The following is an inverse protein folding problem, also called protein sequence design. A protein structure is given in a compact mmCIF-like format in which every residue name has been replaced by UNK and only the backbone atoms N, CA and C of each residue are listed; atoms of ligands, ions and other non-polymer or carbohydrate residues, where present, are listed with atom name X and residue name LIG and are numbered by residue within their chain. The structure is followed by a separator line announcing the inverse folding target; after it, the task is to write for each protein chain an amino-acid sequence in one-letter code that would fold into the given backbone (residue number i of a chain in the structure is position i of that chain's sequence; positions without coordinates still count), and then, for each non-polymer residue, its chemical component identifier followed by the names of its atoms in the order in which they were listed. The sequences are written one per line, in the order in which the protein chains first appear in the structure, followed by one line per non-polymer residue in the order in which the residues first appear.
data_IF_248230273395
#
_entry.id   IF_248230273395
#
_cell.length_a   1.000
_cell.length_b   1.000
_cell.length_c   1.000
_cell.angle_alpha   90.00
_cell.angle_beta   90.00
_cell.angle_gamma   90.00
#
_symmetry.space_group_name_H-M   'P 1'
#
loop_
_entity.id
_entity.type
_entity.pdbx_description
1 polymer ?
#
# COMPACT_ATOMS: atom_id res chain seq x y z
N UNK A 1 5.18 17.29 -5.09
CA UNK A 1 5.01 16.03 -5.99
C UNK A 1 4.76 16.06 -7.16
N UNK A 2 5.40 15.35 -8.18
CA UNK A 2 5.29 15.83 -9.67
C UNK A 2 3.93 14.69 -9.96
N UNK A 3 3.27 15.05 -11.11
CA UNK A 3 2.25 13.92 -11.25
C UNK A 3 2.76 12.70 -11.26
N UNK A 4 4.11 12.45 -12.04
CA UNK A 4 4.36 11.31 -12.28
C UNK A 4 4.71 10.33 -11.12
N UNK A 5 5.31 10.83 -10.34
CA UNK A 5 5.54 9.88 -9.10
C UNK A 5 4.37 10.20 -8.58
N UNK A 6 3.19 10.63 -8.53
CA UNK A 6 1.81 10.39 -7.57
C UNK A 6 1.06 9.20 -8.62
N UNK A 7 1.27 9.12 -10.12
CA UNK A 7 0.42 7.84 -10.60
C UNK A 7 1.74 6.79 -10.09
N UNK A 8 2.78 6.69 -10.39
CA UNK A 8 3.74 5.42 -10.16
C UNK A 8 3.64 5.32 -8.51
N UNK A 9 3.29 6.13 -7.56
CA UNK A 9 2.57 5.68 -6.26
C UNK A 9 1.34 4.97 -6.26
N UNK A 10 0.31 5.43 -7.47
CA UNK A 10 -0.82 4.78 -7.17
C UNK A 10 -0.48 3.17 -7.68
N UNK A 11 0.31 3.50 -8.34
CA UNK A 11 0.53 1.72 -9.67
C UNK A 11 1.29 1.27 -8.62
N UNK A 12 1.95 1.38 -7.58
CA UNK A 12 2.62 0.56 -6.59
C UNK A 12 1.44 0.20 -5.80
N UNK A 13 0.77 0.78 -4.92
CA UNK A 13 0.04 0.62 -4.33
C UNK A 13 -0.82 -0.04 -4.74
N UNK A 14 -1.93 -0.33 -6.00
CA UNK A 14 -2.38 -1.20 -6.69
C UNK A 14 -1.71 -2.41 -6.96
N UNK A 15 -0.62 -2.58 -7.36
CA UNK A 15 0.20 -3.86 -7.65
C UNK A 15 0.47 -4.41 -5.90
N UNK A 16 0.74 -3.88 -5.15
CA UNK A 16 0.74 -4.51 -3.76
C UNK A 16 -0.72 -4.88 -2.65
N UNK A 17 -1.71 -3.81 -3.16
CA UNK A 17 -3.21 -4.39 -2.78
C UNK A 17 -3.40 -5.76 -3.06
N UNK A 18 -3.24 -5.70 -4.80
CA UNK A 18 -3.33 -7.21 -5.48
C UNK A 18 -2.66 -7.87 -5.07
N UNK A 19 -1.35 -8.23 -4.81
CA UNK A 19 -0.41 -9.37 -4.35
C UNK A 19 -0.84 -9.68 -3.05
N UNK A 20 -0.98 -8.53 -2.33
CA UNK A 20 -1.56 -9.24 -0.64
C UNK A 20 -2.63 -9.71 -0.50
N UNK A 21 -3.71 -9.37 -1.28
CA UNK A 21 -5.26 -10.03 -1.44
C UNK A 21 -4.59 -11.47 -1.54
N UNK A 22 -4.31 -11.74 -3.20
CA UNK A 22 -3.55 -12.95 -3.51
C UNK A 22 -2.93 -13.92 -2.58
N UNK A 23 -1.84 -13.25 -1.61
CA UNK A 23 -1.32 -13.80 -0.57
C UNK A 23 -2.39 -14.32 0.34
N UNK A 24 -3.16 -13.47 0.93
CA UNK A 24 -4.62 -14.11 1.72
C UNK A 24 -5.15 -14.74 0.94
N UNK A 25 -5.49 -15.16 -0.23
CA UNK A 25 -5.78 -16.33 -0.96
C UNK A 25 -5.48 -17.44 -0.75
N UNK A 26 -4.54 -17.51 -0.58
CA UNK A 26 -3.08 -18.92 -0.36
C UNK A 26 -3.74 -19.40 1.06
N UNK A 27 -4.62 -19.21 1.67
CA UNK A 27 -5.39 -19.89 2.59
C UNK A 27 -4.16 -20.55 3.64
N UNK A 28 -3.01 -19.79 4.23
CA UNK A 28 -1.42 -20.32 4.68
C UNK A 28 -0.82 -21.42 3.35
N UNK A 29 -0.87 -21.04 2.82
CA UNK A 29 0.06 -21.66 1.56
C UNK A 29 -0.98 -23.12 1.07
N UNK A 30 -2.18 -23.46 1.66
CA UNK A 30 -2.78 -24.22 0.85
C UNK A 30 -3.18 -24.34 -0.35
N UNK A 31 -3.27 -23.38 -0.78
CA UNK A 31 -3.37 -22.77 -2.38
C UNK A 31 -2.61 -22.69 -3.16
N UNK A 32 -1.64 -22.87 -3.93
CA UNK A 32 -0.09 -22.04 -4.23
C UNK A 32 -0.66 -21.21 -5.90
N UNK A 33 -1.75 -21.36 -6.23
CA UNK A 33 -2.43 -20.86 -7.57
C UNK A 33 -1.89 -19.39 -6.98
N UNK A 34 -2.78 -18.46 -6.26
CA UNK A 34 -2.94 -17.35 -5.84
C UNK A 34 -1.19 -16.72 -6.23
N UNK A 35 -0.41 -17.92 -5.80
CA UNK A 35 0.99 -16.82 -6.32
C UNK A 35 1.44 -16.43 -7.28
N UNK A 36 0.50 -17.27 -8.59
CA UNK A 36 1.28 -16.82 -9.92
C UNK A 36 0.51 -14.87 -9.51
N UNK A 37 0.09 -14.43 -8.82
CA UNK A 37 -0.41 -12.93 -8.58
C UNK A 37 0.31 -12.09 -7.90
N UNK A 38 0.47 -13.18 -6.42
CA UNK A 38 1.51 -12.27 -5.20
C UNK A 38 3.02 -12.19 -6.13
N UNK A 39 3.46 -12.88 -6.46
CA UNK A 39 4.94 -12.74 -7.26
C UNK A 39 5.36 -11.39 -7.88
N UNK A 40 4.01 -11.21 -8.98
CA UNK A 40 3.92 -9.97 -9.92
C UNK A 40 3.48 -8.78 -9.24
N UNK A 41 3.09 -9.14 -8.21
CA UNK A 41 1.97 -7.68 -7.94
C UNK A 41 3.26 -6.93 -6.63
N UNK A 42 3.98 -8.01 -6.03
CA UNK A 42 5.09 -7.17 -5.04
C UNK A 42 6.00 -6.92 -5.97
N UNK A 43 6.45 -7.66 -6.80
CA UNK A 43 7.62 -6.97 -7.80
C UNK A 43 7.36 -5.85 -8.67
N UNK A 44 6.26 -5.59 -8.82
CA UNK A 44 5.73 -4.27 -9.60
C UNK A 44 5.40 -3.33 -9.03
N UNK A 45 4.98 -3.72 -7.50
CA UNK A 45 5.03 -2.90 -6.68
C UNK A 45 6.15 -2.32 -5.94
N UNK A 46 7.39 -2.81 -5.95
CA UNK A 46 8.57 -2.75 -5.49
C UNK A 46 9.20 -1.49 -6.84
N UNK A 47 8.91 -1.87 -7.95
CA UNK A 47 9.53 -1.84 -9.27
C UNK A 47 8.91 0.42 -8.88
N UNK A 48 7.68 0.01 -9.48
CA UNK A 48 6.76 1.54 -9.30
C UNK A 48 6.58 2.14 -7.87
N UNK A 49 7.33 1.54 -7.40
CA UNK A 49 7.92 2.58 -6.11
C UNK A 49 9.67 3.38 -6.02
N UNK A 50 10.06 1.96 -6.66
CA UNK A 50 11.57 2.48 -6.74
C UNK A 50 11.79 3.75 -7.50
N UNK A 51 10.88 3.27 -8.74
CA UNK A 51 10.50 4.58 -9.80
C UNK A 51 10.41 5.86 -9.54
N UNK A 52 9.43 5.84 -8.52
CA UNK A 52 9.04 6.95 -7.92
C UNK A 52 9.57 7.71 -6.93
N UNK A 53 10.92 7.11 -6.41
CA UNK A 53 12.16 8.00 -5.56
C UNK A 53 13.24 8.38 -6.17
N UNK A 54 12.66 8.84 -7.60
CA UNK A 54 13.56 9.51 -8.43
C UNK A 54 13.02 10.87 -8.41
N UNK A 55 11.76 11.19 -8.10
CA UNK A 55 11.33 12.27 -7.85
C UNK A 55 10.50 12.98 -6.77
N UNK A 56 10.26 12.26 -5.79
CA UNK A 56 10.51 12.19 -4.40
C UNK A 56 11.27 11.39 -3.20
N UNK A 57 11.47 11.95 -2.12
CA UNK A 57 12.22 11.63 -0.90
C UNK A 57 11.59 9.99 -0.70
N UNK A 58 12.50 9.19 -0.51
CA UNK A 58 12.08 7.99 0.78
C UNK A 58 11.42 8.29 1.31
N UNK A 59 11.28 8.98 2.19
CA UNK A 59 10.21 8.90 3.34
C UNK A 59 9.05 9.22 3.20
N UNK A 60 8.71 10.57 2.46
CA UNK A 60 7.44 11.00 1.53
C UNK A 60 6.97 9.30 0.68
N UNK A 61 8.07 8.71 0.39
CA UNK A 61 7.53 7.96 -0.94
C UNK A 61 6.94 6.82 0.30
N UNK A 62 7.95 6.25 1.60
CA UNK A 62 7.05 5.35 2.16
C UNK A 62 6.56 5.74 2.70
N UNK A 63 5.61 6.39 3.52
CA UNK A 63 4.74 7.42 4.34
C UNK A 63 3.63 7.19 3.09
N UNK A 64 3.24 7.64 2.13
CA UNK A 64 2.55 7.87 1.73
C UNK A 64 1.68 5.98 0.77
N UNK A 65 3.30 5.11 0.77
CA UNK A 65 2.21 3.94 0.30
C UNK A 65 1.88 3.06 1.02
N UNK A 66 2.70 2.99 2.59
CA UNK A 66 2.64 2.28 3.32
C UNK A 66 1.14 2.92 4.13
N UNK A 67 0.40 3.87 4.42
CA UNK A 67 -0.40 4.20 4.48
C UNK A 67 -1.76 3.97 3.66
N UNK A 68 -1.66 4.35 2.38
CA UNK A 68 -2.48 3.97 1.26
C UNK A 68 -2.66 2.24 1.43
N UNK A 69 -1.60 1.59 1.22
CA UNK A 69 -1.39 0.01 1.03
C UNK A 69 -2.08 -0.34 2.20
N UNK A 70 -2.35 0.19 3.59
CA UNK A 70 -2.71 -0.28 4.60
C UNK A 70 -3.86 -0.30 4.71
N UNK A 71 -4.82 1.12 4.26
CA UNK A 71 -6.28 1.22 4.23
C UNK A 71 -6.76 0.27 3.23
N UNK A 72 -6.25 0.20 2.20
CA UNK A 72 -6.68 -0.42 1.03
C UNK A 72 -6.71 -2.09 1.04
N UNK A 73 -5.38 -2.21 1.81
CA UNK A 73 -5.55 -3.94 1.91
C UNK A 73 -6.36 -4.35 3.08
N UNK A 74 -6.77 -3.52 4.09
CA UNK A 74 -7.43 -3.90 5.16
C UNK A 74 -9.01 -3.66 4.95
N UNK A 75 -9.53 -2.54 4.36
CA UNK A 75 -10.86 -2.47 3.61
C UNK A 75 -11.49 -3.22 2.24
N UNK A 76 -10.28 -3.69 1.42
CA UNK A 76 -10.64 -4.27 0.40
C UNK A 76 -10.55 -6.13 0.78
N UNK A 77 -10.08 -6.25 2.30
CA UNK A 77 -9.78 -7.64 2.62
C UNK A 77 -11.43 -7.96 3.84
N UNK A 78 -11.87 -6.85 4.20
CA UNK A 78 -12.85 -6.59 4.75
C UNK A 78 -13.88 -7.03 4.14
N UNK A 79 -14.08 -6.44 2.94
CA UNK A 79 -14.96 -6.96 1.49
C UNK A 79 -14.78 -7.80 0.80
N UNK A 80 -13.70 -8.43 0.77
CA UNK A 80 -13.65 -9.89 -0.35
C UNK A 80 -14.03 -11.05 0.69
N UNK A 81 -12.67 -10.60 2.18
CA UNK A 81 -12.63 -11.95 2.68
C UNK A 81 -13.66 -12.29 4.39
N UNK A 82 -14.32 -11.11 4.17
CA UNK A 82 -15.34 -10.68 5.79
C UNK A 82 -14.34 -10.35 6.52
N UNK A 83 -12.88 -10.62 6.55
CA UNK A 83 -12.41 -9.91 7.78
C UNK A 83 -12.85 -8.63 8.64
N UNK A 84 -13.31 -9.03 9.54
CA UNK A 84 -13.59 -7.56 10.82
C UNK A 84 -12.66 -6.60 11.41
N UNK A 85 -12.98 -5.60 10.82
CA UNK A 85 -12.36 -4.56 11.10
C UNK A 85 -13.32 -3.76 12.70
N UNK A 86 -11.81 -3.93 13.84
CA UNK A 86 -11.83 -3.17 15.09
C UNK A 86 -11.67 -1.81 14.82
N UNK A 87 -12.71 -0.94 15.75
CA UNK A 87 -12.73 0.14 16.12
C UNK A 87 -11.33 0.68 16.32
N UNK A 88 -10.95 -0.06 16.81
CA UNK A 88 -9.47 0.23 17.49
C UNK A 88 -8.25 0.06 15.82
N UNK A 89 -8.64 -0.96 14.79
CA UNK A 89 -8.12 -0.45 13.69
C UNK A 89 -8.10 0.61 12.70
N UNK A 90 -9.85 0.96 13.05
CA UNK A 90 -9.92 2.09 12.29
C UNK A 90 -9.36 2.78 12.74
N UNK A 91 -8.68 3.50 14.17
CA UNK A 91 -8.85 4.38 15.14
C UNK A 91 -6.94 4.67 14.47
N UNK A 92 -6.71 3.31 14.25
CA UNK A 92 -4.91 3.18 14.33
C UNK A 92 -4.73 3.76 12.38
N UNK A 93 -5.68 3.34 11.80
CA UNK A 93 -5.28 3.99 10.43
C UNK A 93 -5.75 5.16 10.08
N UNK A 94 -6.44 5.71 10.77
CA UNK A 94 -6.77 7.54 10.99
C UNK A 94 -5.56 8.15 11.62
N UNK A 95 -4.82 7.42 12.46
CA UNK A 95 -3.65 8.30 12.89
C UNK A 95 -2.35 7.87 11.93
N UNK A 96 -2.50 6.96 11.45
CA UNK A 96 -1.16 6.57 10.29
C UNK A 96 -1.44 7.66 9.08
N UNK A 97 -2.71 8.04 8.62
CA UNK A 97 -2.95 8.76 7.29
C UNK A 97 -2.42 10.57 8.12
N UNK A 98 -3.13 10.59 9.21
CA UNK A 98 -2.54 11.67 10.11
C UNK A 98 -0.91 11.69 10.12
N UNK A 99 -0.07 10.66 10.33
CA UNK A 99 0.92 11.01 10.30
C UNK A 99 1.66 11.14 9.01
N UNK A 100 1.38 10.31 8.19
CA UNK A 100 1.54 10.71 6.65
C UNK A 100 1.56 12.05 5.79
N UNK A 101 0.12 12.34 6.48
CA UNK A 101 -0.12 13.85 6.44
C UNK A 101 1.15 14.92 7.32
N UNK A 102 1.79 14.60 8.20
CA UNK A 102 2.51 15.50 9.01
C UNK A 102 4.16 15.94 7.87
N UNK A 103 4.16 13.82 7.59
CA UNK A 103 5.46 13.50 7.41
C UNK A 103 5.61 14.58 5.28
N UNK A 104 4.32 14.48 4.73
CA UNK A 104 3.85 15.72 3.34
C UNK A 104 4.18 16.69 3.47
N UNK A 105 4.12 17.18 4.61
CA UNK A 105 3.34 18.79 5.08
C UNK A 105 5.12 19.24 5.46
N UNK A 106 5.52 18.81 6.74
CA UNK A 106 7.68 18.47 6.76
C UNK A 106 7.93 18.75 5.35
N UNK A 107 7.84 18.04 4.55
CA UNK A 107 9.26 17.84 3.31
C UNK A 107 8.68 18.47 2.25
N UNK A 108 7.90 19.82 2.41
CA UNK A 108 6.95 20.25 1.36
C UNK A 108 7.73 21.99 1.86
N UNK A 109 8.00 21.91 3.27
CA UNK A 109 8.22 22.96 3.56
C UNK A 109 10.08 22.98 3.41
N UNK A 110 10.91 22.19 3.08
CA UNK A 110 12.53 22.62 2.92
C UNK A 110 12.22 22.36 1.00
#
# INVERSE_FOLDING_TARGET
MSRTAALLLAAAVACEVAGTLALRATDGYKNLWPLLVVIPGYLGAFAFLGLSLREVSVGVAYAVWSAAGTVLVTAAAAVLFGDRVSASTILGMAITVVGVAIINLSTAAE
#
